data_IF_213247528643
#
_entry.id   IF_213247528643
#
_cell.length_a   1.000
_cell.length_b   1.000
_cell.length_c   1.000
_cell.angle_alpha   90.00
_cell.angle_beta   90.00
_cell.angle_gamma   90.00
#
_symmetry.space_group_name_H-M   'P 1'
#
loop_
_entity.id
_entity.type
_entity.pdbx_description
1 polymer ?
#
# COMPACT_ATOMS: atom_id res chain seq x y z
N UNK A 1 -12.77 -11.35 25.58
CA UNK A 1 -12.18 -11.44 24.14
C UNK A 1 -11.22 -10.10 23.60
N UNK A 2 -10.50 -10.01 22.83
CA UNK A 2 -9.46 -8.61 22.49
C UNK A 2 -9.34 -8.33 21.62
N UNK A 3 -10.44 -7.15 21.68
CA UNK A 3 -10.62 -6.46 20.60
C UNK A 3 -9.58 -5.72 19.62
N UNK A 4 -8.46 -5.62 20.34
CA UNK A 4 -7.17 -5.06 19.51
C UNK A 4 -6.35 -6.98 18.36
N UNK A 5 -6.93 -7.30 18.65
CA UNK A 5 -6.51 -8.07 16.97
C UNK A 5 -7.26 -7.63 15.64
N UNK A 6 -8.31 -7.25 15.93
CA UNK A 6 -9.85 -6.86 14.74
C UNK A 6 -8.53 -5.89 14.00
N UNK A 7 -7.83 -5.18 14.37
CA UNK A 7 -7.56 -3.83 13.74
C UNK A 7 -6.35 -3.84 12.39
N UNK A 8 -5.57 -4.71 13.18
CA UNK A 8 -4.31 -4.61 12.18
C UNK A 8 -3.98 -6.30 12.25
N UNK A 9 -4.03 -7.50 10.94
CA UNK A 9 -3.23 -8.00 10.86
C UNK A 9 -2.40 -7.58 9.80
N UNK A 10 -1.27 -7.09 10.13
CA UNK A 10 -0.04 -6.37 9.80
C UNK A 10 0.64 -6.92 8.45
N UNK A 11 0.22 -7.95 8.07
CA UNK A 11 0.50 -8.80 6.59
C UNK A 11 -0.19 -9.57 6.04
N UNK A 12 -1.69 -9.93 6.58
CA UNK A 12 -2.11 -11.10 5.90
C UNK A 12 -2.94 -10.61 4.89
N UNK A 13 -3.23 -9.41 3.92
CA UNK A 13 -4.46 -9.51 3.30
C UNK A 13 -3.84 -8.54 2.24
N UNK A 14 -2.84 -8.52 1.33
CA UNK A 14 -2.33 -7.82 -0.13
C UNK A 14 -3.28 -8.17 -0.90
N UNK A 15 -3.91 -9.49 -0.65
CA UNK A 15 -4.69 -9.80 -2.08
C UNK A 15 -6.26 -9.33 -1.88
N UNK A 16 -7.09 -9.19 0.15
CA UNK A 16 -8.27 -8.38 0.36
C UNK A 16 -7.50 -7.08 -0.25
N UNK A 17 -6.52 -6.21 0.06
CA UNK A 17 -6.46 -4.58 -0.62
C UNK A 17 -6.79 -4.56 -2.09
N UNK A 18 -5.77 -5.42 -2.56
CA UNK A 18 -6.06 -5.48 -4.07
C UNK A 18 -7.60 -5.73 -4.71
N UNK A 19 -8.27 -6.16 -3.98
CA UNK A 19 -9.61 -6.65 -4.83
C UNK A 19 -10.79 -5.58 -4.46
N UNK A 20 -10.11 -4.92 -2.61
CA UNK A 20 -11.05 -3.94 -2.25
C UNK A 20 -10.92 -2.73 -3.05
N UNK A 21 -9.56 -2.19 -3.39
CA UNK A 21 -8.91 -1.37 -4.07
C UNK A 21 -9.00 -1.17 -5.96
N UNK A 22 -9.59 -2.39 -6.39
CA UNK A 22 -9.37 -3.24 -7.81
C UNK A 22 -8.31 -2.88 -8.49
N UNK A 23 -7.47 -3.05 -7.78
CA UNK A 23 -5.79 -2.95 -8.06
C UNK A 23 -5.98 -3.90 -9.33
N UNK A 24 -4.98 -3.53 -10.47
CA UNK A 24 -4.82 -4.50 -11.67
C UNK A 24 -3.53 -5.43 -10.94
N UNK A 25 -3.93 -6.43 -11.78
CA UNK A 25 -3.33 -7.67 -11.66
C UNK A 25 -1.98 -7.44 -11.79
N UNK A 26 -0.79 -7.79 -11.27
CA UNK A 26 0.77 -7.70 -11.65
C UNK A 26 0.74 -8.36 -12.89
N UNK A 27 1.27 -8.63 -13.87
CA UNK A 27 1.81 -9.13 -15.17
C UNK A 27 2.52 -10.59 -14.69
N UNK A 28 2.39 -11.17 -15.70
CA UNK A 28 3.41 -12.20 -15.46
C UNK A 28 4.88 -12.05 -15.25
N UNK A 29 5.24 -11.18 -16.26
CA UNK A 29 6.80 -10.42 -16.00
C UNK A 29 6.76 -10.31 -15.17
N UNK A 30 6.25 -9.11 -14.62
CA UNK A 30 6.28 -8.92 -13.37
C UNK A 30 7.05 -9.91 -11.91
N UNK A 31 5.76 -11.02 -12.14
CA UNK A 31 5.61 -12.04 -11.45
C UNK A 31 7.23 -13.05 -11.26
N UNK A 32 7.52 -13.09 -12.51
CA UNK A 32 8.76 -13.52 -12.36
C UNK A 32 9.81 -12.87 -12.45
N UNK A 33 10.11 -11.56 -12.80
CA UNK A 33 11.22 -10.71 -12.37
C UNK A 33 11.28 -10.61 -10.79
N UNK A 34 10.01 -10.48 -9.89
CA UNK A 34 10.51 -10.34 -8.83
C UNK A 34 10.86 -12.01 -8.05
N UNK A 35 10.68 -12.77 -8.36
CA UNK A 35 11.00 -14.46 -8.07
C UNK A 35 12.82 -14.25 -8.46
N UNK A 36 12.96 -13.85 -9.62
CA UNK A 36 14.56 -13.96 -10.28
C UNK A 36 15.01 -13.06 -9.41
N UNK A 37 14.77 -12.07 -8.98
CA UNK A 37 15.39 -11.22 -8.16
C UNK A 37 15.90 -11.00 -6.69
N UNK A 38 14.33 -12.45 -6.10
CA UNK A 38 14.52 -13.00 -5.01
C UNK A 38 15.50 -13.27 -4.60
N UNK A 39 15.03 -14.65 -5.71
CA UNK A 39 15.79 -15.65 -6.01
C UNK A 39 17.75 -15.51 -5.68
N UNK A 40 17.84 -14.38 -6.56
CA UNK A 40 19.07 -13.81 -6.64
C UNK A 40 20.08 -13.09 -5.53
N UNK A 41 18.75 -12.92 -5.07
CA UNK A 41 19.41 -11.90 -3.63
C UNK A 41 19.75 -12.69 -2.55
N UNK A 42 18.80 -13.58 -2.29
CA UNK A 42 19.42 -14.78 -1.38
C UNK A 42 20.01 -15.74 -1.89
N UNK A 43 20.21 -16.00 -2.99
CA UNK A 43 21.38 -16.58 -3.33
C UNK A 43 22.87 -16.18 -2.77
N UNK A 44 23.16 -14.57 -2.99
CA UNK A 44 24.00 -13.83 -2.95
C UNK A 44 24.35 -13.84 -1.10
N UNK A 45 23.38 -13.70 -0.38
CA UNK A 45 23.57 -13.80 0.68
C UNK A 45 23.66 -15.09 1.70
N UNK A 46 23.61 -15.90 0.45
CA UNK A 46 23.69 -16.93 1.16
C UNK A 46 25.89 -17.27 0.95
N UNK A 47 26.08 -17.35 -0.18
CA UNK A 47 27.55 -16.91 -0.23
C UNK A 47 28.60 -16.38 -0.10
N UNK A 48 27.99 -14.77 0.65
CA UNK A 48 28.43 -13.83 1.76
C UNK A 48 28.36 -14.20 3.20
N UNK A 49 27.32 -15.00 3.37
CA UNK A 49 27.20 -15.41 4.32
C UNK A 49 28.28 -16.68 5.29
N UNK A 50 28.51 -17.74 3.66
CA UNK A 50 29.56 -18.66 3.56
C UNK A 50 30.77 -18.17 3.96
N UNK A 51 31.09 -17.03 3.06
CA UNK A 51 32.60 -16.62 3.47
C UNK A 51 33.15 -16.01 4.14
N UNK A 52 31.57 -15.22 4.73
CA UNK A 52 32.44 -14.57 6.12
C UNK A 52 32.19 -15.84 7.59
N UNK A 53 31.60 -16.99 7.54
CA UNK A 53 31.74 -18.08 8.35
C UNK A 53 32.57 -18.61 8.68
N UNK A 54 33.73 -18.99 7.12
CA UNK A 54 34.88 -19.28 6.30
C UNK A 54 36.06 -18.48 7.34
N UNK A 55 35.91 -17.22 7.16
CA UNK A 55 36.67 -16.25 7.60
C UNK A 55 37.09 -16.17 9.41
N UNK A 56 35.66 -16.20 9.78
CA UNK A 56 35.80 -16.91 11.38
C UNK A 56 36.42 -17.97 11.61
N UNK A 57 36.09 -18.89 10.60
CA UNK A 57 36.79 -20.26 11.27
C UNK A 57 38.06 -20.15 11.05
N UNK A 58 38.73 -19.64 10.17
CA UNK A 58 40.42 -18.98 9.97
C UNK A 58 41.19 -18.70 11.47
N UNK A 59 39.99 -17.68 12.16
CA UNK A 59 40.73 -16.77 12.86
C UNK A 59 40.22 -17.68 14.58
N UNK A 60 39.44 -18.10 14.60
CA UNK A 60 38.66 -18.81 15.98
C UNK A 60 40.03 -20.56 16.15
N UNK A 61 40.28 -20.88 17.06
CA UNK A 61 40.71 -22.06 17.67
C UNK A 61 40.06 -22.55 18.12
N UNK A 62 39.28 -23.71 17.42
CA UNK A 62 37.96 -25.00 18.02
C UNK A 62 38.81 -26.24 18.12
N UNK A 63 38.86 -26.35 19.62
CA UNK A 63 39.60 -27.84 19.64
C UNK A 63 39.17 -29.10 19.49
N UNK A 64 37.66 -28.83 19.38
CA UNK A 64 36.77 -30.13 19.07
C UNK A 64 36.67 -29.95 17.23
N UNK A 65 36.93 -29.18 16.49
CA UNK A 65 36.75 -29.32 15.16
C UNK A 65 38.00 -29.20 14.16
N UNK A 66 38.24 -30.28 13.36
CA UNK A 66 38.76 -30.12 12.21
C UNK A 66 39.33 -29.08 11.07
N UNK A 67 40.08 -28.49 11.44
CA UNK A 67 40.50 -27.21 10.52
C UNK A 67 40.65 -27.69 9.56
N UNK A 68 40.19 -27.22 8.48
CA UNK A 68 41.09 -27.22 6.65
C UNK A 68 41.94 -26.51 6.69
N UNK A 69 42.63 -27.15 5.95
CA UNK A 69 44.48 -27.23 6.16
C UNK A 69 44.36 -25.56 5.14
N UNK A 70 45.13 -24.86 5.69
CA UNK A 70 45.57 -23.28 5.15
C UNK A 70 45.44 -23.25 3.74
N UNK A 71 46.12 -24.04 2.80
CA UNK A 71 46.23 -23.92 1.44
C UNK A 71 44.35 -24.15 0.61
N UNK A 72 43.86 -24.76 1.21
CA UNK A 72 42.71 -25.63 0.83
C UNK A 72 41.44 -24.37 1.39
N UNK A 73 41.70 -23.69 2.08
CA UNK A 73 40.68 -22.54 3.07
C UNK A 73 41.00 -21.62 2.21
N UNK A 74 42.43 -20.83 1.77
CA UNK A 74 42.60 -20.04 1.04
C UNK A 74 41.84 -20.33 -0.57
N UNK A 75 41.99 -21.00 -1.23
CA UNK A 75 41.53 -21.68 -2.77
C UNK A 75 40.03 -21.40 -2.41
N UNK A 76 39.40 -21.94 -1.35
CA UNK A 76 38.16 -21.69 -1.47
C UNK A 76 37.37 -20.63 -1.10
N UNK A 77 38.32 -19.73 -0.09
CA UNK A 77 37.80 -18.05 0.09
C UNK A 77 37.80 -17.39 -1.22
N UNK A 78 39.16 -17.97 -1.79
CA UNK A 78 39.54 -17.26 -3.58
C UNK A 78 38.15 -17.47 -4.48
N UNK A 79 37.54 -18.71 -4.23
CA UNK A 79 36.33 -19.34 -5.31
C UNK A 79 34.98 -18.96 -4.88
N UNK A 80 35.20 -18.79 -3.49
CA UNK A 80 33.91 -18.11 -2.86
C UNK A 80 33.67 -16.76 -3.67
N UNK A 81 34.81 -15.73 -3.29
CA UNK A 81 35.21 -14.03 -3.58
C UNK A 81 34.76 -14.16 -5.10
N UNK A 82 34.65 -15.32 -6.22
CA UNK A 82 34.84 -14.84 -7.78
C UNK A 82 33.45 -15.26 -7.66
N UNK A 83 32.21 -16.67 -7.24
CA UNK A 83 31.18 -16.75 -6.69
C UNK A 83 30.10 -15.42 -6.88
N UNK A 84 30.91 -14.72 -5.36
CA UNK A 84 30.24 -13.75 -4.86
C UNK A 84 30.09 -12.59 -5.75
N UNK A 85 31.31 -11.94 -6.84
CA UNK A 85 31.44 -11.16 -7.70
C UNK A 85 30.10 -11.82 -8.46
N UNK A 86 30.17 -12.87 -9.47
CA UNK A 86 28.99 -13.72 -9.97
C UNK A 86 28.28 -13.09 -9.91
N UNK A 87 27.46 -13.43 -8.45
CA UNK A 87 26.76 -12.92 -7.44
C UNK A 87 26.05 -11.97 -7.58
N UNK A 88 26.48 -10.81 -7.36
CA UNK A 88 26.39 -9.62 -7.09
C UNK A 88 26.08 -9.35 -8.72
N UNK A 89 26.95 -9.48 -9.85
CA UNK A 89 26.19 -8.80 -11.27
C UNK A 89 25.21 -9.58 -11.24
N UNK A 90 24.26 -10.82 -11.29
CA UNK A 90 23.02 -11.26 -11.14
C UNK A 90 22.22 -10.39 -10.28
N UNK A 91 22.65 -10.59 -9.28
CA UNK A 91 21.71 -9.80 -8.51
C UNK A 91 21.10 -8.08 -9.09
N UNK A 92 22.14 -7.06 -9.35
CA UNK A 92 22.10 -6.01 -9.67
C UNK A 92 21.22 -6.81 -11.33
N UNK A 93 21.58 -7.01 -12.27
CA UNK A 93 20.49 -7.25 -13.16
C UNK A 93 19.31 -7.73 -12.86
N UNK A 94 18.66 -8.44 -12.15
CA UNK A 94 17.53 -8.95 -11.85
C UNK A 94 16.91 -7.53 -10.96
N UNK A 95 17.50 -7.13 -10.24
CA UNK A 95 16.77 -5.86 -9.77
C UNK A 95 16.49 -4.91 -10.69
N UNK A 96 17.69 -4.30 -11.72
CA UNK A 96 17.10 -3.56 -12.58
C UNK A 96 15.67 -4.31 -13.68
N UNK A 97 15.76 -4.84 -13.65
CA UNK A 97 14.52 -5.37 -14.65
C UNK A 97 13.31 -5.57 -13.78
N UNK A 98 13.54 -5.74 -12.30
CA UNK A 98 12.61 -5.64 -11.45
C UNK A 98 12.10 -4.37 -11.16
N UNK A 99 12.83 -3.70 -10.97
CA UNK A 99 12.95 -1.79 -10.51
C UNK A 99 11.80 -1.37 -12.03
N UNK A 100 12.15 -1.46 -12.75
CA UNK A 100 11.51 -1.51 -14.37
C UNK A 100 10.18 -1.61 -14.31
N UNK A 101 10.12 -2.65 -14.09
CA UNK A 101 8.67 -3.65 -14.51
C UNK A 101 7.89 -3.11 -12.84
N UNK A 102 8.33 -2.94 -11.71
CA UNK A 102 7.80 -2.22 -10.95
C UNK A 102 7.24 -0.95 -11.11
N UNK A 103 8.27 0.08 -11.43
CA UNK A 103 7.58 1.75 -11.79
C UNK A 103 6.42 1.66 -12.85
N UNK A 104 6.71 0.72 -14.03
CA UNK A 104 5.02 0.49 -14.95
C UNK A 104 4.09 -0.40 -14.46
N UNK A 105 4.22 -1.32 -13.52
CA UNK A 105 2.87 -1.46 -12.61
C UNK A 105 2.35 -0.16 -11.43
N UNK A 106 3.35 0.43 -10.84
CA UNK A 106 2.84 1.59 -9.85
C UNK A 106 2.38 2.41 -10.82
N UNK A 107 2.48 2.74 -11.93
CA UNK A 107 1.64 3.77 -12.97
C UNK A 107 1.02 3.30 -13.25
N UNK A 108 0.93 2.23 -13.60
CA UNK A 108 -0.65 1.63 -14.26
C UNK A 108 -1.73 1.30 -13.02
N UNK A 109 -0.93 0.97 -11.38
CA UNK A 109 -1.80 1.01 -10.54
C UNK A 109 -2.35 2.46 -9.67
N UNK A 110 -1.78 3.36 -9.96
CA UNK A 110 -1.74 4.69 -9.57
C UNK A 110 -3.10 5.51 -10.62
N UNK A 111 -2.98 5.31 -11.97
CA UNK A 111 -4.13 5.79 -13.10
C UNK A 111 -5.09 4.76 -13.11
N UNK A 112 -5.05 3.73 -12.58
CA UNK A 112 -6.50 2.82 -12.50
C UNK A 112 -7.18 3.84 -10.84
N UNK A 113 -6.16 3.60 -9.83
CA UNK A 113 -6.87 4.14 -8.77
C UNK A 113 -7.27 5.67 -8.50
N UNK A 114 -6.49 6.25 -9.27
CA UNK A 114 -7.10 7.71 -9.77
C UNK A 114 -8.75 8.13 -9.99
N UNK A 115 -8.71 6.93 -11.46
CA UNK A 115 -10.12 7.60 -11.61
C UNK A 115 -11.11 7.19 -10.95
N UNK A 116 -10.60 5.87 -9.95
CA UNK A 116 -11.86 5.30 -9.03
C UNK A 116 -12.29 6.34 -7.93
N UNK A 117 -10.99 6.93 -7.57
CA UNK A 117 -10.79 7.61 -6.11
C UNK A 117 -11.61 9.49 -6.77
N UNK A 118 -11.32 9.37 -7.75
CA UNK A 118 -12.32 10.41 -9.00
C UNK A 118 -13.58 10.51 -8.48
N UNK A 119 -14.15 9.20 -9.68
CA UNK A 119 -15.66 8.84 -9.58
C UNK A 119 -16.12 8.65 -8.13
N UNK A 120 -15.52 8.44 -7.24
CA UNK A 120 -15.96 8.36 -5.62
C UNK A 120 -16.00 9.60 -5.20
N UNK A 121 -15.24 10.58 -5.18
CA UNK A 121 -15.13 11.67 -4.67
C UNK A 121 -16.47 12.24 -5.91
N UNK A 122 -16.98 12.17 -7.20
CA UNK A 122 -17.87 12.81 -7.67
C UNK A 122 -19.16 12.73 -7.09
N UNK A 123 -19.41 10.93 -6.81
CA UNK A 123 -20.62 10.52 -6.45
C UNK A 123 -20.49 11.37 -4.45
N UNK A 124 -20.11 11.13 -3.99
CA UNK A 124 -20.22 12.14 -2.69
C UNK A 124 -20.40 13.51 -2.84
N UNK A 125 -19.67 14.18 -3.62
CA UNK A 125 -19.96 15.90 -3.72
C UNK A 125 -21.64 15.57 -4.49
N UNK A 126 -22.21 14.72 -5.47
CA UNK A 126 -23.63 14.32 -5.82
C UNK A 126 -24.54 14.27 -4.60
N UNK A 127 -24.26 13.50 -3.73
CA UNK A 127 -24.96 13.25 -2.41
C UNK A 127 -24.78 14.07 -1.45
N UNK A 128 -23.79 14.68 -1.57
CA UNK A 128 -24.24 15.75 -0.52
C UNK A 128 -24.68 17.12 -0.82
N UNK A 129 -24.94 17.37 -2.54
CA UNK A 129 -25.75 18.10 -3.05
C UNK A 129 -27.04 17.67 -2.63
N UNK A 130 -27.35 16.35 -3.10
CA UNK A 130 -29.13 16.08 -2.74
C UNK A 130 -29.56 16.16 -1.14
N UNK A 131 -28.11 15.85 -0.49
CA UNK A 131 -28.87 15.82 0.96
C UNK A 131 -29.41 17.63 1.36
N UNK A 132 -28.53 18.65 1.24
CA UNK A 132 -28.50 19.78 1.12
C UNK A 132 -29.82 20.52 0.83
N UNK A 133 -30.02 19.98 -0.92
CA UNK A 133 -31.17 20.28 -1.66
C UNK A 133 -32.58 20.04 -0.57
N UNK A 134 -32.77 18.54 -0.16
CA UNK A 134 -33.76 18.03 0.65
C UNK A 134 -33.51 18.36 1.84
N UNK A 135 -33.00 19.07 2.51
CA UNK A 135 -33.24 20.00 4.44
C UNK A 135 -33.04 21.34 3.46
N UNK A 136 -33.03 21.99 2.28
CA UNK A 136 -33.52 23.24 2.07
C UNK A 136 -35.23 23.46 1.70
N UNK A 137 -35.36 22.41 0.90
CA UNK A 137 -36.91 21.68 1.02
C UNK A 137 -37.80 21.89 2.31
N UNK A 138 -37.45 20.77 2.64
CA UNK A 138 -37.58 20.55 4.69
C UNK A 138 -37.41 22.39 5.29
N UNK A 139 -37.12 22.69 5.30
CA UNK A 139 -36.83 24.25 5.82
C UNK A 139 -37.69 25.19 5.13
N UNK A 140 -37.83 25.30 3.82
CA UNK A 140 -38.81 25.72 3.44
C UNK A 140 -40.20 25.35 3.70
N UNK A 141 -40.67 24.46 3.57
CA UNK A 141 -41.84 23.39 4.19
C UNK A 141 -42.12 23.89 5.73
N UNK A 142 -40.93 23.63 6.14
CA UNK A 142 -40.79 24.70 7.86
C UNK A 142 -41.43 25.78 7.79
N UNK A 143 -41.13 26.88 7.28
CA UNK A 143 -41.61 28.14 7.16
C UNK A 143 -43.06 28.31 6.38
N UNK A 144 -43.36 27.32 5.76
CA UNK A 144 -45.10 27.78 5.27
C UNK A 144 -45.43 27.28 5.90
N UNK A 145 -45.65 26.01 6.81
CA UNK A 145 -46.47 25.44 7.80
C UNK A 145 -46.62 26.21 8.98
N UNK A 146 -45.10 27.06 9.15
CA UNK A 146 -45.59 28.02 10.43
C UNK A 146 -46.11 29.46 10.33
N UNK A 147 -46.47 29.79 8.94
CA UNK A 147 -47.53 30.61 8.22
C UNK A 147 -48.73 30.11 8.06
N UNK A 148 -48.56 28.99 8.08
CA UNK A 148 -49.99 28.61 7.92
C UNK A 148 -50.60 27.80 9.67
N UNK A 149 -49.96 27.59 10.63
CA UNK A 149 -50.34 27.69 11.91
C UNK A 149 -50.58 25.95 11.74
N UNK A 150 -49.67 25.41 11.05
CA UNK A 150 -49.34 23.63 10.94
C UNK A 150 -48.11 23.26 11.92
N UNK A 151 -48.44 22.07 12.61
CA UNK A 151 -47.46 21.65 13.05
C UNK A 151 -46.96 20.19 12.63
N UNK A 152 -45.55 20.25 11.73
CA UNK A 152 -44.91 19.11 11.53
C UNK A 152 -44.37 18.27 12.37
N UNK A 153 -43.97 17.18 11.98
CA UNK A 153 -43.14 15.95 12.62
C UNK A 153 -41.54 16.67 12.93
N UNK A 154 -41.20 16.06 13.94
CA UNK A 154 -39.36 16.39 14.03
C UNK A 154 -38.42 15.91 12.90
N UNK A 155 -38.74 15.64 11.77
CA UNK A 155 -37.79 15.40 10.68
C UNK A 155 -37.73 16.86 9.47
N UNK A 156 -38.76 17.37 9.79
CA UNK A 156 -38.92 18.90 9.02
C UNK A 156 -38.61 19.78 9.96
N UNK A 157 -38.85 19.84 11.30
CA UNK A 157 -39.17 20.69 12.32
C UNK A 157 -37.45 21.30 12.34
N UNK A 158 -36.56 20.29 12.20
CA UNK A 158 -35.24 19.63 12.53
C UNK A 158 -33.97 20.10 11.35
N UNK A 159 -34.74 20.28 10.13
CA UNK A 159 -34.00 20.93 8.90
C UNK A 159 -33.21 21.93 8.94
N UNK A 160 -33.62 23.26 9.39
CA UNK A 160 -32.79 23.98 9.39
C UNK A 160 -31.57 24.01 10.28
N UNK A 161 -31.89 23.63 11.58
CA UNK A 161 -30.59 23.13 12.00
C UNK A 161 -29.90 22.11 11.77
N UNK A 162 -30.15 20.88 11.33
CA UNK A 162 -29.34 19.58 9.94
C UNK A 162 -28.82 20.60 9.09
N UNK A 163 -28.92 21.09 8.22
CA UNK A 163 -28.50 21.96 7.38
C UNK A 163 -27.44 22.81 8.02
N UNK A 164 -27.01 23.43 8.92
CA UNK A 164 -25.94 24.42 9.42
C UNK A 164 -25.17 22.93 9.90
N UNK A 165 -25.00 21.72 10.81
CA UNK A 165 -24.39 20.88 11.26
C UNK A 165 -23.77 20.17 9.98
N UNK A 166 -24.48 20.34 8.78
CA UNK A 166 -23.52 19.81 7.47
C UNK A 166 -22.55 20.46 7.03
N UNK A 167 -23.24 21.59 6.53
CA UNK A 167 -22.10 22.81 5.89
C UNK A 167 -21.04 22.46 6.40
N UNK A 168 -20.01 22.67 7.50
CA UNK A 168 -18.90 22.47 7.54
C UNK A 168 -18.34 21.62 7.46
N UNK A 169 -18.92 19.87 7.48
CA UNK A 169 -18.66 18.83 7.10
C UNK A 169 -18.48 18.58 5.35
N UNK A 170 -19.26 19.16 4.83
CA UNK A 170 -19.74 19.16 3.38
C UNK A 170 -18.04 19.83 2.73
N UNK A 171 -18.12 20.85 3.22
CA UNK A 171 -17.25 21.86 3.09
C UNK A 171 -15.70 21.07 3.58
N UNK A 172 -15.83 20.54 4.36
CA UNK A 172 -14.65 19.96 4.74
C UNK A 172 -14.06 18.67 3.21
N UNK A 173 -15.06 17.68 3.00
CA UNK A 173 -15.31 16.81 2.64
C UNK A 173 -14.54 17.64 0.91
N UNK A 174 -15.28 18.45 0.52
CA UNK A 174 -15.36 19.30 -1.23
C UNK A 174 -13.55 19.56 -0.99
N UNK A 175 -13.09 19.89 0.10
CA UNK A 175 -11.83 20.61 0.35
C UNK A 175 -10.87 19.23 -0.14
N UNK A 176 -11.26 18.25 0.72
CA UNK A 176 -10.36 16.95 0.70
C UNK A 176 -10.20 16.56 -0.83
N UNK A 177 -11.39 16.29 -1.47
CA UNK A 177 -11.61 15.68 -2.69
C UNK A 177 -11.04 16.37 -3.61
N UNK A 178 -10.75 18.27 -3.54
CA UNK A 178 -10.09 19.12 -4.59
C UNK A 178 -8.72 19.17 -4.26
N UNK A 179 -7.61 18.60 -2.92
CA UNK A 179 -6.67 18.60 -2.70
C UNK A 179 -6.48 17.26 -3.33
N UNK A 180 -7.17 16.07 -3.37
CA UNK A 180 -6.82 15.03 -3.78
C UNK A 180 -6.23 15.13 -5.59
N UNK A 181 -7.23 15.40 -6.23
CA UNK A 181 -7.51 15.90 -7.95
C UNK A 181 -6.29 16.55 -8.52
N UNK A 182 -5.26 17.40 -7.47
CA UNK A 182 -4.25 17.92 -7.83
C UNK A 182 -3.21 17.66 -8.03
N UNK A 183 -2.55 16.20 -7.78
CA UNK A 183 -1.87 15.25 -8.09
C UNK A 183 -1.25 14.52 -8.78
#
# INVERSE_FOLDING_TARGET
MNLTRKIFPAASDAAFYRSALRLPKPSADFASAEKAFRKASVDLRALVGRRESLKIEQTVDNPGRMKLPTAVLHATLKSLAEDVAEAEVRERETRVEFEALRAVYRDHARASLGGDIEGLGALINQHLGDVLELLEVAAGLTSQAREAGIEFSGLISDAPIARRLIEPMANTISKMISKGSRS
#
